data_IF_978038916172
#
_entry.id   IF_978038916172
#
_cell.length_a   1.000
_cell.length_b   1.000
_cell.length_c   1.000
_cell.angle_alpha   90.00
_cell.angle_beta   90.00
_cell.angle_gamma   90.00
#
_symmetry.space_group_name_H-M   'P 1'
#
loop_
_entity.id
_entity.type
_entity.pdbx_description
1 polymer ?
#
# COMPACT_ATOMS: atom_id res chain seq x y z
N UNK A 1 -2.41 5.43 -14.99
CA UNK A 1 -1.60 5.24 -13.95
C UNK A 1 -2.56 4.33 -13.18
N UNK A 2 -2.05 3.63 -12.31
CA UNK A 2 -2.65 2.93 -11.46
C UNK A 2 -3.02 3.82 -10.03
N UNK A 3 -4.29 3.85 -9.63
CA UNK A 3 -4.63 5.00 -8.33
C UNK A 3 -3.81 4.88 -6.94
N UNK A 4 -3.68 3.79 -6.97
CA UNK A 4 -2.76 2.84 -5.59
C UNK A 4 -1.75 2.32 -5.73
N UNK A 5 -0.29 2.90 -4.98
CA UNK A 5 0.84 1.57 -5.24
C UNK A 5 1.41 1.53 -4.48
N UNK A 6 1.77 0.05 -4.39
CA UNK A 6 3.10 -0.37 -3.43
C UNK A 6 4.25 -0.67 -3.74
N UNK A 7 5.36 -0.04 -3.21
CA UNK A 7 6.62 -0.73 -2.64
C UNK A 7 6.86 -1.69 -1.70
N UNK A 8 7.14 -3.02 -2.07
CA UNK A 8 7.78 -3.88 -1.22
C UNK A 8 9.24 -4.09 -0.89
N UNK A 9 9.88 -3.42 -0.20
CA UNK A 9 11.53 -3.93 -0.12
C UNK A 9 11.48 -4.82 0.51
N UNK A 10 11.79 -5.96 0.06
CA UNK A 10 12.63 -7.21 1.28
C UNK A 10 14.11 -6.86 1.26
N UNK A 11 14.41 -6.94 2.63
CA UNK A 11 16.28 -6.72 3.00
C UNK A 11 16.08 -8.10 3.95
N UNK A 12 17.09 -8.77 4.08
CA UNK A 12 17.82 -9.58 5.40
C UNK A 12 17.66 -8.86 6.37
N UNK A 13 19.11 -9.16 6.81
CA UNK A 13 19.84 -8.28 8.06
C UNK A 13 19.95 -6.76 7.20
N UNK A 14 19.73 -5.96 7.86
CA UNK A 14 19.32 -4.04 7.57
C UNK A 14 19.58 -3.35 8.61
N UNK A 15 21.15 -2.47 8.69
CA UNK A 15 20.73 -1.52 9.88
C UNK A 15 20.15 -0.04 9.07
N UNK A 16 18.85 -0.09 9.57
CA UNK A 16 17.64 1.05 10.17
C UNK A 16 18.19 2.23 10.60
N UNK A 17 18.65 1.78 11.64
CA UNK A 17 19.34 2.87 12.04
C UNK A 17 20.66 3.70 11.64
N UNK A 18 21.55 3.56 11.59
CA UNK A 18 22.62 4.09 10.97
C UNK A 18 22.49 4.65 9.92
N UNK A 19 21.34 4.11 8.38
CA UNK A 19 20.87 5.06 7.41
C UNK A 19 21.06 6.59 7.75
N UNK A 20 21.00 7.19 6.32
CA UNK A 20 21.04 8.35 5.70
C UNK A 20 19.72 9.08 5.67
N UNK A 21 19.81 10.22 4.80
CA UNK A 21 18.75 10.82 5.06
C UNK A 21 17.70 10.47 4.73
N UNK A 22 17.35 9.92 4.00
CA UNK A 22 16.27 8.96 3.07
C UNK A 22 15.57 7.87 4.02
N UNK A 23 16.32 7.11 4.55
CA UNK A 23 15.32 5.90 5.31
C UNK A 23 15.38 6.53 6.76
N UNK A 24 16.14 7.73 7.76
CA UNK A 24 15.40 8.61 8.43
C UNK A 24 14.37 9.26 8.28
N UNK A 25 13.93 9.89 7.01
CA UNK A 25 12.67 10.21 6.79
C UNK A 25 11.66 9.60 6.70
N UNK A 26 11.71 8.17 6.30
CA UNK A 26 11.08 7.11 5.80
C UNK A 26 10.57 6.49 7.59
N UNK A 27 11.87 6.31 7.79
CA UNK A 27 11.14 5.82 9.89
C UNK A 27 10.87 6.63 10.50
N UNK A 28 9.99 7.93 10.53
CA UNK A 28 9.74 8.78 10.92
C UNK A 28 8.27 9.15 11.20
N UNK A 29 7.97 8.38 9.99
CA UNK A 29 6.47 7.85 9.33
C UNK A 29 6.35 6.84 9.18
N UNK A 30 6.74 5.93 9.64
CA UNK A 30 6.34 4.57 9.93
C UNK A 30 5.70 4.18 10.71
N UNK A 31 4.82 3.16 10.76
CA UNK A 31 4.30 2.22 12.02
C UNK A 31 5.27 0.96 11.95
N UNK A 32 5.65 0.42 12.67
CA UNK A 32 6.55 -0.94 13.38
C UNK A 32 5.94 -1.66 13.55
N UNK A 33 6.42 -3.26 13.32
CA UNK A 33 6.17 -4.61 13.85
C UNK A 33 7.23 -5.11 14.52
N UNK A 34 6.98 -5.06 15.48
CA UNK A 34 8.38 -5.93 16.38
C UNK A 34 8.58 -7.20 16.17
N UNK A 35 7.41 -8.05 15.96
CA UNK A 35 7.63 -9.31 16.06
C UNK A 35 7.05 -9.97 14.69
N UNK A 36 7.91 -9.90 13.42
CA UNK A 36 8.00 -9.63 12.00
C UNK A 36 8.77 -10.78 12.04
N UNK A 37 8.32 -11.89 11.38
CA UNK A 37 8.46 -12.94 10.62
C UNK A 37 8.92 -12.48 9.28
N UNK A 38 10.20 -12.59 8.55
CA UNK A 38 10.61 -12.34 7.12
C UNK A 38 10.92 -13.40 6.23
N UNK A 39 10.38 -14.81 6.54
CA UNK A 39 10.74 -16.01 6.13
C UNK A 39 9.56 -16.02 4.93
N UNK A 40 10.10 -15.64 3.43
CA UNK A 40 8.73 -16.22 2.44
C UNK A 40 8.20 -14.95 2.01
N UNK A 41 8.52 -13.52 2.41
CA UNK A 41 7.67 -12.75 2.11
C UNK A 41 7.64 -12.16 0.70
N UNK A 42 9.25 -12.30 -0.02
CA UNK A 42 9.32 -12.06 -1.25
C UNK A 42 8.18 -13.21 -2.08
N UNK A 43 8.37 -14.50 -1.91
CA UNK A 43 7.63 -15.70 -2.82
C UNK A 43 6.21 -15.41 -2.46
N UNK A 44 5.88 -14.58 -1.18
CA UNK A 44 4.67 -14.84 -1.26
C UNK A 44 3.87 -13.66 -1.97
N UNK A 45 4.18 -12.53 -1.59
CA UNK A 45 3.85 -11.39 -2.39
C UNK A 45 3.93 -11.22 -3.59
N UNK A 46 5.17 -11.88 -4.38
CA UNK A 46 4.88 -12.49 -5.73
C UNK A 46 3.24 -13.51 -6.43
N UNK A 47 2.95 -13.68 -5.57
CA UNK A 47 1.36 -14.44 -5.68
C UNK A 47 0.46 -13.06 -5.82
N UNK A 48 0.73 -12.39 -5.30
CA UNK A 48 -0.41 -11.39 -6.35
C UNK A 48 -0.43 -10.75 -7.42
N UNK A 49 -1.47 -11.19 -7.90
CA UNK A 49 -1.60 -10.32 -9.52
C UNK A 49 -1.20 -9.36 -9.71
N UNK A 50 0.03 -9.22 -10.68
CA UNK A 50 0.57 -7.82 -11.37
C UNK A 50 1.55 -7.27 -10.49
N UNK A 51 2.36 -8.02 -9.67
CA UNK A 51 2.98 -7.98 -9.02
C UNK A 51 4.94 -8.13 -9.82
N UNK A 52 5.76 -6.86 -9.60
CA UNK A 52 6.82 -6.54 -10.32
C UNK A 52 8.19 -6.62 -9.64
N UNK A 53 8.91 -7.82 -9.67
CA UNK A 53 10.55 -7.64 -9.14
C UNK A 53 11.11 -7.18 -10.09
N UNK A 54 11.56 -5.91 -9.17
CA UNK A 54 12.52 -5.31 -9.79
C UNK A 54 13.94 -4.63 -8.75
N UNK A 55 14.63 -3.85 -9.73
CA UNK A 55 15.82 -3.31 -8.79
C UNK A 55 15.33 -2.02 -8.09
N UNK A 56 15.67 -1.38 -7.15
CA UNK A 56 15.18 -0.10 -6.96
C UNK A 56 14.98 0.82 -7.92
N UNK A 57 16.07 1.25 -8.53
CA UNK A 57 16.27 2.55 -10.13
C UNK A 57 14.74 1.67 -10.88
N UNK A 58 14.71 0.33 -10.76
CA UNK A 58 13.43 -0.28 -12.03
C UNK A 58 11.84 0.34 -11.29
N UNK A 59 11.78 1.05 -9.92
CA UNK A 59 10.44 1.14 -9.55
C UNK A 59 9.62 2.13 -10.15
N UNK A 60 10.33 3.31 -10.74
CA UNK A 60 9.38 4.55 -11.66
C UNK A 60 9.20 3.63 -12.50
N UNK A 61 9.70 3.24 -13.36
CA UNK A 61 9.08 2.45 -14.59
C UNK A 61 8.02 1.82 -14.28
N UNK A 62 8.13 0.38 -13.52
CA UNK A 62 6.51 -0.05 -13.21
C UNK A 62 5.35 0.67 -13.26
N UNK A 63 5.59 1.79 -12.47
CA UNK A 63 4.87 3.04 -12.20
C UNK A 63 4.32 3.66 -13.45
N UNK A 64 5.25 3.82 -14.40
CA UNK A 64 5.06 4.77 -15.20
C UNK A 64 4.41 3.72 -16.19
N UNK A 65 4.71 2.14 -16.44
CA UNK A 65 3.58 1.11 -17.11
C UNK A 65 2.46 1.07 -16.31
N UNK A 66 1.84 1.87 -15.46
CA UNK A 66 0.38 1.07 -14.98
C UNK A 66 0.75 0.08 -14.24
N UNK A 67 1.97 -0.22 -13.36
CA UNK A 67 1.51 -1.39 -12.46
C UNK A 67 1.78 -0.65 -11.17
N UNK A 68 0.90 -1.59 -10.56
CA UNK A 68 0.55 -0.86 -9.16
C UNK A 68 1.08 -1.62 -7.90
N UNK A 69 2.16 -2.77 -8.57
CA UNK A 69 3.28 -3.24 -7.26
C UNK A 69 4.23 -3.69 -7.86
N UNK A 70 5.51 -3.10 -6.95
CA UNK A 70 7.12 -3.13 -7.19
C UNK A 70 7.20 -3.84 -5.71
N UNK A 71 8.13 -5.01 -5.92
CA UNK A 71 8.97 -5.89 -5.07
C UNK A 71 10.36 -5.87 -5.00
N UNK A 72 11.07 -5.22 -4.73
CA UNK A 72 12.57 -4.73 -4.47
C UNK A 72 13.06 -6.19 -3.20
N UNK A 73 13.85 -6.81 -4.02
CA UNK A 73 14.90 -7.83 -3.35
C UNK A 73 16.23 -6.86 -3.29
N UNK A 74 16.80 -6.56 -1.82
CA UNK A 74 18.13 -6.45 -2.13
C UNK A 74 18.86 -7.55 -0.67
N UNK A 75 18.18 -8.32 -0.51
CA UNK A 75 19.41 -9.38 0.83
C UNK A 75 19.38 -8.68 1.62
N UNK A 76 20.80 -8.86 2.22
CA UNK A 76 21.55 -8.52 3.39
C UNK A 76 22.61 -7.30 2.77
N UNK A 77 22.33 -6.07 3.22
CA UNK A 77 22.84 -4.73 2.75
C UNK A 77 23.24 -3.78 3.93
N UNK A 78 24.44 -3.22 3.39
CA UNK A 78 25.01 -2.09 4.18
C UNK A 78 23.55 -1.08 4.64
N UNK A 79 24.44 0.16 5.68
CA UNK A 79 23.41 1.03 5.49
C UNK A 79 23.25 1.98 4.38
N UNK A 80 24.46 1.96 3.57
CA UNK A 80 24.68 2.76 2.45
C UNK A 80 23.95 2.78 1.29
N UNK A 81 23.52 0.99 0.79
CA UNK A 81 23.03 -0.12 -0.17
C UNK A 81 21.76 0.17 0.30
N UNK A 82 21.04 0.38 1.38
CA UNK A 82 19.63 0.65 1.96
C UNK A 82 19.13 1.72 1.95
N UNK A 83 20.20 3.12 1.93
CA UNK A 83 19.73 4.59 2.18
C UNK A 83 19.61 4.98 0.53
N UNK A 84 20.44 4.46 -0.32
CA UNK A 84 20.43 4.55 -2.00
C UNK A 84 19.21 3.76 -2.56
N UNK A 85 19.02 2.70 -2.14
CA UNK A 85 17.53 2.07 -2.55
C UNK A 85 16.52 2.60 -2.28
N UNK A 86 16.54 2.84 -0.85
CA UNK A 86 15.40 3.73 -0.49
C UNK A 86 15.08 5.38 -0.54
N UNK A 87 16.20 5.92 -1.06
CA UNK A 87 16.37 7.20 -1.99
C UNK A 87 15.66 7.18 -3.62
N UNK A 88 16.13 5.71 -4.21
CA UNK A 88 15.45 5.58 -5.43
C UNK A 88 13.87 5.52 -5.42
N UNK A 89 13.38 5.04 -4.05
CA UNK A 89 11.77 4.91 -4.44
C UNK A 89 11.19 5.83 -3.52
N UNK A 90 12.16 6.60 -3.01
CA UNK A 90 11.27 8.07 -2.57
C UNK A 90 11.46 8.56 -3.25
N UNK A 91 11.87 8.47 -4.78
CA UNK A 91 11.83 9.70 -5.70
C UNK A 91 10.68 9.10 -6.73
N UNK A 92 10.33 7.68 -6.50
CA UNK A 92 9.57 7.63 -7.69
C UNK A 92 7.92 7.16 -6.82
N UNK A 93 8.18 7.52 -5.01
CA UNK A 93 7.03 7.44 -4.46
C UNK A 93 5.76 8.37 -4.46
N UNK A 94 4.69 8.95 -4.54
CA UNK A 94 3.96 9.92 -4.22
C UNK A 94 3.12 9.74 -3.02
N UNK A 95 2.03 10.42 -2.94
CA UNK A 95 1.33 10.41 -1.45
C UNK A 95 -0.23 9.13 -1.75
N UNK A 96 -0.03 8.45 -2.57
CA UNK A 96 -0.37 7.74 -2.74
C UNK A 96 -0.04 6.15 -3.16
N UNK A 97 1.19 6.15 -2.48
CA UNK A 97 2.30 4.63 -2.48
C UNK A 97 2.09 4.29 -1.16
N UNK A 98 2.08 3.08 -0.64
CA UNK A 98 2.23 2.58 0.26
C UNK A 98 4.00 2.55 0.35
N UNK A 99 4.46 2.19 1.30
CA UNK A 99 6.13 2.02 1.01
C UNK A 99 6.26 0.39 2.56
N UNK A 100 6.58 -0.47 2.02
CA UNK A 100 6.79 -2.00 3.09
C UNK A 100 7.92 -2.22 3.17
N UNK A 101 8.96 -1.88 4.61
CA UNK A 101 10.36 -2.47 4.36
C UNK A 101 10.04 -3.77 5.90
N UNK A 102 10.76 -4.53 5.22
CA UNK A 102 10.59 -6.12 5.74
C UNK A 102 11.96 -6.16 6.14
N UNK A 103 12.48 -6.69 7.11
CA UNK A 103 13.56 -7.22 7.85
C UNK A 103 13.44 -8.03 8.82
N UNK A 104 15.16 -8.35 8.91
CA UNK A 104 15.02 -9.40 10.00
C UNK A 104 15.01 -8.48 11.60
N UNK A 105 14.81 -7.63 11.29
CA UNK A 105 14.92 -6.35 12.87
C UNK A 105 13.40 -6.14 12.96
N UNK A 106 12.28 -6.12 11.97
CA UNK A 106 11.25 -6.14 12.53
C UNK A 106 10.46 -5.36 10.69
N UNK A 107 9.24 -5.36 10.66
CA UNK A 107 8.03 -4.53 9.61
C UNK A 107 8.06 -3.58 9.95
N UNK A 108 8.60 -2.33 8.93
CA UNK A 108 8.62 -0.96 8.96
C UNK A 108 7.29 -0.80 7.66
N UNK A 109 6.14 0.17 8.15
CA UNK A 109 4.92 -0.02 6.82
C UNK A 109 4.90 1.66 6.98
N UNK A 110 5.17 2.22 5.85
CA UNK A 110 4.95 3.70 6.26
C UNK A 110 4.21 4.37 4.34
N UNK A 111 3.15 5.60 4.44
CA UNK A 111 3.10 6.26 3.08
C UNK A 111 1.52 5.97 3.35
N UNK A 112 0.79 5.36 2.27
CA UNK A 112 -0.42 5.67 1.62
C UNK A 112 -1.77 5.03 2.76
N UNK A 113 -2.28 5.23 3.65
CA UNK A 113 -3.73 4.98 4.38
C UNK A 113 -2.70 4.71 5.84
N UNK A 114 -1.66 4.65 6.26
CA UNK A 114 -0.74 4.23 7.18
C UNK A 114 -0.79 5.39 8.25
N UNK A 115 -0.99 4.82 9.73
CA UNK A 115 -0.82 5.65 11.15
C UNK A 115 0.43 5.77 11.51
N UNK A 116 0.94 6.65 10.93
CA UNK A 116 2.53 7.21 11.54
C UNK A 116 2.33 7.54 13.28
N UNK A 117 1.33 7.27 14.05
CA UNK A 117 1.30 7.32 15.47
C UNK A 117 1.43 6.74 16.36
N UNK A 118 0.95 5.49 15.47
CA UNK A 118 0.44 3.86 15.94
C UNK A 118 2.03 3.68 16.32
N UNK A 119 2.97 3.99 16.34
CA UNK A 119 4.63 3.67 16.88
C UNK A 119 4.63 2.15 16.45
N UNK A 120 5.19 1.40 17.89
CA UNK A 120 5.44 0.36 17.75
C UNK A 120 4.17 -0.65 18.26
N UNK A 121 3.81 -1.47 17.36
CA UNK A 121 3.10 -2.26 17.36
C UNK A 121 3.59 -4.16 18.11
N UNK A 122 3.17 -4.65 19.40
CA UNK A 122 3.59 -5.76 19.64
C UNK A 122 3.09 -7.12 18.98
N UNK A 123 2.12 -7.00 18.25
CA UNK A 123 1.57 -7.97 17.21
C UNK A 123 2.87 -8.94 16.39
N UNK A 124 2.62 -10.66 16.51
CA UNK A 124 3.00 -11.01 15.51
C UNK A 124 2.48 -10.61 14.14
N UNK A 125 3.71 -10.90 13.39
CA UNK A 125 3.03 -10.40 11.85
C UNK A 125 3.55 -11.59 11.21
N UNK A 126 3.38 -12.24 10.09
CA UNK A 126 3.77 -13.01 8.74
C UNK A 126 3.55 -12.84 7.97
N UNK A 127 4.22 -12.88 6.82
CA UNK A 127 4.23 -12.74 5.32
C UNK A 127 3.04 -12.72 4.71
N UNK A 128 2.14 -13.41 4.76
CA UNK A 128 0.85 -13.69 4.54
C UNK A 128 -0.13 -12.44 5.14
N UNK A 129 -0.40 -11.82 6.33
CA UNK A 129 -0.74 -10.68 6.54
C UNK A 129 0.10 -9.60 6.41
N UNK A 130 0.87 -9.48 5.39
CA UNK A 130 1.60 -7.89 4.40
C UNK A 130 0.96 -8.38 3.34
N UNK A 131 0.67 -9.67 2.55
CA UNK A 131 0.09 -9.80 1.69
C UNK A 131 -1.48 -9.31 1.49
N UNK A 132 -2.32 -9.52 2.55
CA UNK A 132 -3.43 -9.39 2.94
C UNK A 132 -3.90 -8.18 2.95
N UNK A 133 -2.66 -7.09 4.08
CA UNK A 133 -2.39 -5.84 4.18
C UNK A 133 -2.37 -4.84 3.19
N UNK A 134 -1.37 -5.45 2.26
CA UNK A 134 -1.13 -4.60 0.72
C UNK A 134 -2.20 -4.60 -0.11
N UNK A 135 -2.55 -5.95 -0.35
CA UNK A 135 -3.82 -6.14 -1.70
C UNK A 135 -5.05 -5.06 -0.78
N UNK A 136 -5.50 -5.14 0.91
CA UNK A 136 -6.47 -4.20 1.31
C UNK A 136 -6.30 -3.07 0.59
N UNK A 137 -5.38 -2.19 1.18
CA UNK A 137 -4.43 -0.89 1.15
C UNK A 137 -4.75 -0.38 -0.01
N UNK A 138 -4.23 -1.05 -0.90
CA UNK A 138 -4.01 -0.46 -2.88
C UNK A 138 -4.77 -1.17 -3.75
N UNK A 139 -6.34 -1.63 -2.98
CA UNK A 139 -7.18 -2.25 -4.14
C UNK A 139 -6.62 -3.48 -5.09
N UNK A 140 -5.32 -4.45 -4.59
CA UNK A 140 -5.27 -5.53 -5.46
C UNK A 140 -5.83 -6.59 -5.51
N UNK A 141 -5.86 -7.61 -6.14
CA UNK A 141 -6.77 -8.71 -5.35
C UNK A 141 -5.78 -9.51 -5.25
N UNK A 142 -6.48 -9.80 -3.95
CA UNK A 142 -5.81 -10.86 -2.52
C UNK A 142 -6.08 -12.49 -3.71
N UNK A 143 -4.72 -12.89 -3.41
CA UNK A 143 -4.43 -14.28 -3.83
C UNK A 143 -5.45 -15.25 -3.10
N UNK A 144 -6.09 -16.05 -3.53
CA UNK A 144 -7.06 -17.05 -3.54
C UNK A 144 -6.31 -17.96 -1.91
N UNK A 145 -5.49 -17.96 -1.89
CA UNK A 145 -4.71 -19.27 -0.88
C UNK A 145 -4.37 -18.10 0.14
N UNK A 146 -4.49 -16.68 0.10
CA UNK A 146 -4.29 -15.58 1.24
C UNK A 146 -4.74 -16.56 2.74
N UNK A 147 -3.83 -16.85 3.62
CA UNK A 147 -4.38 -16.85 5.16
C UNK A 147 -4.09 -16.20 6.09
N UNK A 148 -4.17 -14.48 5.56
CA UNK A 148 -3.15 -13.46 6.49
C UNK A 148 -4.54 -12.91 6.71
N UNK A 149 -4.38 -11.96 7.69
CA UNK A 149 -5.38 -10.96 8.46
C UNK A 149 -4.67 -9.79 7.88
N UNK A 150 -5.58 -8.86 7.80
CA UNK A 150 -5.55 -7.33 7.28
C UNK A 150 -5.10 -6.55 8.68
N UNK A 151 -3.52 -6.21 8.54
CA UNK A 151 -3.27 -5.07 9.76
C UNK A 151 -3.85 -3.98 10.05
N UNK A 152 -5.21 -3.90 10.58
CA UNK A 152 -5.63 -2.98 10.73
C UNK A 152 -4.97 -1.99 12.01
N UNK A 153 -4.49 -2.59 12.81
CA UNK A 153 -3.78 -1.87 13.65
C UNK A 153 -2.67 -0.70 13.28
N UNK A 154 -2.04 -1.11 12.04
CA UNK A 154 -1.45 -0.28 11.23
C UNK A 154 -1.89 0.81 10.30
N UNK A 155 -3.28 0.79 10.42
CA UNK A 155 -4.57 2.02 9.47
C UNK A 155 -4.31 3.28 10.11
N UNK A 156 -4.85 3.96 9.61
CA UNK A 156 -5.41 5.35 10.28
C UNK A 156 -6.88 5.30 10.30
N UNK A 157 -7.51 4.49 9.49
CA UNK A 157 -8.82 4.17 9.87
C UNK A 157 -8.88 2.56 9.03
N UNK A 158 -9.38 2.11 10.28
CA UNK A 158 -9.72 0.97 9.83
C UNK A 158 -11.10 0.55 8.58
N UNK A 159 -11.66 1.55 8.80
CA UNK A 159 -12.92 1.35 7.89
C UNK A 159 -12.79 2.26 6.94
N UNK A 160 -11.19 2.39 6.00
CA UNK A 160 -11.49 3.02 4.60
C UNK A 160 -12.02 2.72 3.70
N UNK A 161 -11.99 1.21 3.92
CA UNK A 161 -13.18 0.29 2.23
C UNK A 161 -14.49 1.02 2.24
N UNK A 162 -15.18 1.24 3.72
CA UNK A 162 -16.03 1.30 4.00
C UNK A 162 -16.79 2.21 3.49
N UNK A 163 -16.22 3.81 3.98
CA UNK A 163 -15.90 4.43 3.59
C UNK A 163 -16.08 5.09 1.91
N UNK A 164 -14.55 4.29 1.41
CA UNK A 164 -14.67 4.06 -0.53
C UNK A 164 -16.04 4.21 -1.13
N UNK A 165 -16.56 3.08 -0.61
CA UNK A 165 -17.54 2.10 -0.88
C UNK A 165 -18.69 3.23 -0.57
N UNK A 166 -19.04 3.63 0.14
CA UNK A 166 -19.87 4.89 0.72
C UNK A 166 -19.95 6.23 -0.17
N UNK A 167 -18.75 6.30 -0.11
CA UNK A 167 -18.43 7.59 -1.21
C UNK A 167 -19.18 7.23 -2.51
N UNK A 168 -18.63 5.80 -2.81
CA UNK A 168 -19.24 5.35 -4.22
C UNK A 168 -20.98 5.41 -4.81
N UNK A 169 -21.09 4.36 -3.64
CA UNK A 169 -22.48 4.67 -3.57
C UNK A 169 -23.50 5.66 -3.50
N UNK A 170 -22.78 6.64 -3.00
CA UNK A 170 -23.62 8.40 -2.71
C UNK A 170 -23.42 8.83 -4.17
N UNK A 171 -22.63 8.75 -5.03
CA UNK A 171 -22.01 9.58 -6.28
C UNK A 171 -22.88 8.68 -7.65
N UNK A 172 -22.98 7.14 -7.22
CA UNK A 172 -24.22 6.56 -8.07
C UNK A 172 -25.11 7.08 -7.71
N UNK A 173 -26.05 7.12 -6.41
CA UNK A 173 -27.23 7.35 -6.51
C UNK A 173 -27.64 8.99 -6.98
N UNK A 174 -26.65 9.95 -6.51
CA UNK A 174 -26.63 11.27 -6.98
C UNK A 174 -26.66 11.05 -8.79
N UNK A 175 -26.01 10.24 -9.78
CA UNK A 175 -25.62 10.03 -10.84
C UNK A 175 -27.54 9.53 -11.24
N UNK A 176 -27.55 8.94 -10.81
CA UNK A 176 -29.26 7.74 -11.02
C UNK A 176 -30.21 8.95 -10.99
N UNK A 177 -30.22 9.77 -9.98
CA UNK A 177 -31.49 10.74 -9.96
C UNK A 177 -30.89 12.22 -11.16
N UNK A 178 -30.00 12.52 -11.62
CA UNK A 178 -29.34 13.44 -12.46
C UNK A 178 -30.31 12.52 -14.07
N UNK A 179 -29.99 11.37 -14.14
CA UNK A 179 -30.64 10.93 -15.35
C UNK A 179 -32.00 10.73 -15.79
N UNK A 180 -32.62 10.37 -14.38
CA UNK A 180 -33.84 10.04 -13.94
C UNK A 180 -34.75 11.37 -14.29
N UNK A 181 -34.08 12.51 -13.93
CA UNK A 181 -34.59 13.75 -14.45
C UNK A 181 -34.42 13.99 -15.53
N UNK A 182 -33.59 14.18 -16.46
CA UNK A 182 -33.74 14.42 -17.62
C UNK A 182 -33.77 13.30 -19.16
N UNK A 183 -33.89 12.01 -18.53
CA UNK A 183 -35.26 11.15 -18.96
C UNK A 183 -36.54 11.13 -19.29
N UNK A 184 -36.93 12.59 -18.46
CA UNK A 184 -38.46 13.58 -18.22
C UNK A 184 -38.65 14.36 -19.45
N UNK A 185 -39.86 13.90 -20.06
CA UNK A 185 -39.86 14.38 -21.51
C UNK A 185 -40.83 15.69 -21.15
N UNK A 186 -39.79 16.90 -21.45
CA UNK A 186 -40.61 18.35 -21.42
C UNK A 186 -41.53 18.73 -20.76
N UNK A 187 -42.55 17.77 -21.17
CA UNK A 187 -43.88 17.77 -20.92
C UNK A 187 -44.45 17.73 -19.74
N UNK A 188 -43.94 16.34 -18.92
CA UNK A 188 -44.30 15.95 -17.70
C UNK A 188 -44.04 17.36 -16.58
N UNK A 189 -43.37 18.14 -16.91
CA UNK A 189 -43.19 19.66 -16.17
C UNK A 189 -44.75 20.32 -15.99
N UNK A 190 -45.45 19.93 -16.71
CA UNK A 190 -46.85 20.60 -16.52
C UNK A 190 -48.00 19.94 -16.33
N UNK A 191 -47.99 19.34 -15.22
CA UNK A 191 -49.29 18.98 -14.68
C UNK A 191 -49.46 20.07 -13.32
N UNK A 192 -50.11 21.01 -14.79
CA UNK A 192 -51.22 22.06 -13.88
C UNK A 192 -52.40 21.28 -13.50
N UNK A 193 -52.71 20.68 -11.93
CA UNK A 193 -53.87 20.96 -10.99
C UNK A 193 -53.85 21.28 -10.26
#
# INVERSE_FOLDING_TARGET
MADKKVVLVVCGEADVNGGGSATKKFMKKTCTFAGYDNAGIAAEAAKIEGAATVAADGVAKVFEEDGAFAIVELGNVDADALEAALALIADAADRRTLLVLATDAGLYVGGLGINKKAGTIERSVVAADIVASVCYVADLVVPADCMGGVLYQALKDPNMKLKEIGKLKEAIGRMEVALQRDNREPWDKHDCA
#
